data_IF_046417328222
#
_entry.id   IF_046417328222
#
_cell.length_a   1.000
_cell.length_b   1.000
_cell.length_c   1.000
_cell.angle_alpha   90.00
_cell.angle_beta   90.00
_cell.angle_gamma   90.00
#
_symmetry.space_group_name_H-M   'P 1'
#
loop_
_entity.id
_entity.type
_entity.pdbx_description
1 polymer ?
#
# COMPACT_ATOMS: atom_id res chain seq x y z
N UNK A 1 -9.97 10.08 -35.80
CA UNK A 1 -9.52 10.70 -34.77
C UNK A 1 -9.37 9.68 -33.95
N UNK A 2 -8.39 9.67 -34.22
CA UNK A 2 -7.80 8.47 -32.99
C UNK A 2 -8.08 8.05 -31.73
N UNK A 3 -8.65 7.31 -31.01
CA UNK A 3 -9.42 7.01 -30.05
C UNK A 3 -8.40 7.56 -28.88
N UNK A 4 -9.01 8.14 -28.16
CA UNK A 4 -8.06 8.41 -26.84
C UNK A 4 -8.21 7.47 -25.43
N UNK A 5 -6.52 7.10 -25.07
CA UNK A 5 -6.74 6.24 -24.52
C UNK A 5 -6.92 6.67 -23.00
N UNK A 6 -8.12 6.67 -22.28
CA UNK A 6 -7.71 7.53 -21.06
C UNK A 6 -8.02 6.37 -19.80
N UNK A 7 -6.50 6.68 -18.77
CA UNK A 7 -6.58 6.05 -17.53
C UNK A 7 -6.92 6.48 -16.10
N UNK A 8 -7.72 6.13 -15.37
CA UNK A 8 -7.90 6.90 -13.63
C UNK A 8 -7.64 5.85 -12.92
N UNK A 9 -7.09 6.63 -12.24
CA UNK A 9 -6.86 5.85 -10.51
C UNK A 9 -6.66 7.19 -9.45
N UNK A 10 -7.53 6.20 -8.21
CA UNK A 10 -8.36 7.01 -7.33
C UNK A 10 -6.94 6.95 -5.89
N UNK A 11 -6.90 7.40 -5.38
CA UNK A 11 -7.04 7.58 -3.65
C UNK A 11 -7.37 8.66 -2.51
N UNK A 12 -7.23 8.00 -1.56
CA UNK A 12 -7.76 8.97 -0.13
C UNK A 12 -7.06 9.17 0.78
N UNK A 13 -7.43 10.30 1.57
CA UNK A 13 -6.52 11.04 2.69
C UNK A 13 -6.64 9.77 3.84
N UNK A 14 -5.55 9.66 4.90
CA UNK A 14 -5.46 9.11 6.17
C UNK A 14 -6.66 9.08 7.20
N UNK A 15 -7.91 10.09 6.40
CA UNK A 15 -8.93 10.60 7.38
C UNK A 15 -10.21 9.17 6.48
N UNK A 16 -9.90 8.91 5.68
CA UNK A 16 -11.02 8.23 4.85
C UNK A 16 -11.51 6.90 5.85
N UNK A 17 -13.10 6.83 6.22
CA UNK A 17 -13.07 5.52 7.15
C UNK A 17 -12.29 4.40 6.99
N UNK A 18 -12.05 3.82 5.28
CA UNK A 18 -11.43 2.48 5.57
C UNK A 18 -10.04 2.58 6.07
N UNK A 19 -9.26 3.84 5.65
CA UNK A 19 -7.95 3.96 5.69
C UNK A 19 -7.60 4.49 7.16
N UNK A 20 -8.44 4.88 8.31
CA UNK A 20 -8.73 4.33 9.37
C UNK A 20 -8.78 3.42 10.04
N UNK A 21 -9.48 2.78 9.83
CA UNK A 21 -9.53 1.33 10.13
C UNK A 21 -7.65 0.65 10.00
N UNK A 22 -7.45 0.92 8.29
CA UNK A 22 -6.06 0.45 8.07
C UNK A 22 -5.15 0.84 9.04
N UNK A 23 -5.13 1.85 9.45
CA UNK A 23 -4.29 2.68 10.02
C UNK A 23 -4.77 2.26 11.64
N UNK A 24 -5.41 1.92 12.32
CA UNK A 24 -5.46 1.26 13.69
C UNK A 24 -4.80 -0.36 13.71
N UNK A 25 -5.35 -1.11 12.50
CA UNK A 25 -4.88 -2.45 12.67
C UNK A 25 -3.80 -2.68 12.50
N UNK A 26 -2.65 -1.67 11.81
CA UNK A 26 -1.43 -1.88 11.75
C UNK A 26 -0.78 -1.19 12.69
N UNK A 27 -1.20 -0.08 13.29
CA UNK A 27 -0.77 0.33 14.84
C UNK A 27 -0.88 -0.58 15.83
N UNK A 28 -1.59 -1.73 15.83
CA UNK A 28 -1.71 -2.70 16.92
C UNK A 28 -0.67 -3.64 16.53
N UNK A 29 -0.57 -3.73 15.40
CA UNK A 29 0.44 -4.72 14.56
C UNK A 29 1.94 -4.35 15.49
N UNK A 30 2.22 -2.74 14.96
CA UNK A 30 3.40 -2.26 15.14
C UNK A 30 3.87 -2.11 16.47
N UNK A 31 2.52 -2.29 17.28
CA UNK A 31 2.87 -2.47 18.97
C UNK A 31 3.13 -3.57 19.33
N UNK A 32 2.58 -4.36 19.04
CA UNK A 32 2.91 -5.66 19.24
C UNK A 32 4.08 -6.42 19.02
N UNK A 33 4.47 -6.05 17.28
CA UNK A 33 5.69 -6.46 16.98
C UNK A 33 6.83 -5.96 17.49
N UNK A 34 7.11 -4.77 17.90
CA UNK A 34 8.09 -3.73 18.71
C UNK A 34 8.48 -4.36 20.20
N UNK A 35 7.46 -4.88 20.87
CA UNK A 35 7.68 -5.79 22.11
C UNK A 35 8.19 -7.60 21.57
N UNK A 36 7.39 -7.73 20.95
CA UNK A 36 7.56 -9.04 20.05
C UNK A 36 7.56 -9.56 18.84
N UNK A 37 9.14 -9.99 18.03
CA UNK A 37 9.19 -9.21 16.83
C UNK A 37 8.21 -10.58 16.03
N UNK A 38 8.49 -12.07 17.01
CA UNK A 38 7.29 -12.66 16.45
C UNK A 38 5.79 -13.55 16.56
N UNK A 39 5.54 -12.09 16.94
CA UNK A 39 3.93 -12.25 16.95
C UNK A 39 3.08 -12.11 16.23
N UNK A 40 2.51 -12.95 16.09
CA UNK A 40 1.17 -13.34 14.99
C UNK A 40 0.14 -13.22 15.17
N UNK A 41 -0.23 -11.93 14.41
CA UNK A 41 -1.14 -10.97 13.98
C UNK A 41 -2.20 -10.68 12.80
N UNK A 42 -3.32 -10.95 13.46
CA UNK A 42 -4.19 -10.84 11.79
C UNK A 42 -5.44 -9.88 12.43
N UNK A 43 -5.57 -8.75 12.95
CA UNK A 43 -6.33 -8.08 13.54
C UNK A 43 -6.98 -6.87 12.53
N UNK A 44 -8.70 -6.71 12.01
CA UNK A 44 -9.24 -5.87 11.37
C UNK A 44 -9.93 -5.42 12.53
N UNK A 45 -10.02 -3.68 12.05
CA UNK A 45 -11.00 -2.80 12.37
C UNK A 45 -12.34 -2.42 11.62
N UNK A 46 -13.03 -2.30 11.92
CA UNK A 46 -14.42 -2.00 11.47
C UNK A 46 -14.98 -0.71 11.95
N UNK A 47 -15.20 0.54 11.56
CA UNK A 47 -15.74 1.86 11.74
C UNK A 47 -17.17 2.44 11.16
N UNK A 48 -18.11 2.55 12.27
CA UNK A 48 -19.16 3.43 12.22
C UNK A 48 -19.70 4.41 13.06
N UNK A 49 -20.93 5.34 12.73
CA UNK A 49 -20.80 6.59 13.51
C UNK A 49 -20.35 6.52 15.25
N UNK A 50 -19.19 6.73 15.58
CA UNK A 50 -19.26 7.11 17.05
C UNK A 50 -18.48 5.34 17.26
N UNK A 51 -18.06 4.46 16.49
CA UNK A 51 -18.28 3.50 16.86
C UNK A 51 -17.05 2.86 16.37
N UNK A 52 -15.89 2.20 17.42
CA UNK A 52 -14.64 1.17 15.90
C UNK A 52 -14.82 -0.40 17.33
N UNK A 53 -15.16 -1.39 16.02
CA UNK A 53 -15.12 -2.26 16.65
C UNK A 53 -13.86 -3.21 15.95
N UNK A 54 -12.74 -3.64 17.06
CA UNK A 54 -11.86 -4.58 16.45
C UNK A 54 -11.67 -5.91 16.95
N UNK A 55 -11.34 -6.71 15.92
CA UNK A 55 -11.44 -8.17 16.25
C UNK A 55 -10.12 -8.84 15.62
N UNK A 56 -10.27 -9.94 15.55
CA UNK A 56 -9.34 -10.82 14.82
C UNK A 56 -8.75 -11.89 15.89
N UNK A 57 -7.39 -11.84 15.41
CA UNK A 57 -6.57 -13.35 15.97
C UNK A 57 -5.04 -12.47 16.29
N UNK A 58 -5.07 -13.22 17.56
CA UNK A 58 -3.65 -11.86 18.31
C UNK A 58 -2.75 -13.31 19.18
N UNK A 59 -1.52 -13.57 18.90
CA UNK A 59 -0.38 -14.63 19.91
C UNK A 59 0.71 -13.69 19.56
N UNK A 60 1.19 -13.64 20.83
CA UNK A 60 2.50 -12.71 20.99
C UNK A 60 2.72 -12.82 22.67
N UNK A 61 4.09 -12.35 22.76
CA UNK A 61 4.52 -12.11 24.26
C UNK A 61 4.05 -10.69 24.76
N UNK A 62 4.13 -9.70 23.61
CA UNK A 62 3.60 -8.15 24.01
C UNK A 62 1.92 -8.20 24.58
N UNK A 63 2.17 -6.79 25.25
CA UNK A 63 0.62 -6.24 25.69
C UNK A 63 0.31 -4.77 24.86
N UNK A 64 -0.65 -4.65 24.27
CA UNK A 64 -1.06 -3.45 23.89
C UNK A 64 -2.45 -2.72 24.15
N UNK A 65 -2.71 -1.88 24.69
CA UNK A 65 -3.71 -1.60 24.62
C UNK A 65 -4.68 -0.71 23.84
N UNK A 66 -5.59 -1.64 23.09
CA UNK A 66 -6.53 -1.13 22.23
C UNK A 66 -7.09 -0.21 22.08
N UNK A 67 -7.50 0.07 23.12
CA UNK A 67 -8.47 1.60 23.37
C UNK A 67 -7.66 3.05 23.03
N UNK A 68 -6.40 2.48 23.48
CA UNK A 68 -5.42 3.53 23.44
C UNK A 68 -4.69 3.89 22.46
N UNK A 69 -4.50 2.49 21.63
CA UNK A 69 -4.15 2.85 19.90
C UNK A 69 -5.15 3.44 18.92
N UNK A 70 -6.67 3.04 19.02
CA UNK A 70 -7.31 3.53 18.47
C UNK A 70 -7.53 4.94 18.65
N UNK A 71 -7.31 5.41 19.86
CA UNK A 71 -7.42 6.86 20.34
C UNK A 71 -6.44 7.85 19.91
N UNK A 72 -5.40 7.19 19.55
CA UNK A 72 -3.43 7.88 19.48
C UNK A 72 -3.90 8.14 17.66
N UNK A 73 -4.61 6.93 16.83
CA UNK A 73 -4.84 7.15 15.62
C UNK A 73 -5.68 8.22 14.98
N UNK A 74 -6.73 8.26 15.70
CA UNK A 74 -7.56 9.25 15.65
C UNK A 74 -7.53 10.60 16.42
N UNK A 75 -6.91 10.89 16.96
CA UNK A 75 -6.40 11.98 17.16
C UNK A 75 -4.91 12.56 16.29
N UNK A 76 -4.25 11.38 15.97
CA UNK A 76 -2.98 11.97 14.86
C UNK A 76 -3.41 12.11 13.60
N UNK A 77 -4.51 11.80 12.96
CA UNK A 77 -5.29 12.05 11.56
C UNK A 77 -5.96 13.31 12.36
N UNK A 78 -6.80 13.56 13.08
CA UNK A 78 -7.42 14.67 13.74
C UNK A 78 -8.88 14.72 13.58
N UNK A 79 -9.38 13.72 13.86
CA UNK A 79 -11.16 13.46 14.40
C UNK A 79 -10.54 13.73 16.24
N UNK A 80 -10.35 14.86 16.43
CA UNK A 80 -10.74 15.28 17.98
C UNK A 80 -12.09 16.09 18.15
N UNK A 81 -13.13 16.43 17.51
CA UNK A 81 -14.57 16.59 17.84
C UNK A 81 -15.13 15.94 17.25
N UNK A 82 -16.64 16.24 17.63
CA UNK A 82 -18.01 15.73 17.64
C UNK A 82 -18.16 16.62 16.82
N UNK A 83 -18.26 17.31 16.50
CA UNK A 83 -18.36 18.83 15.57
C UNK A 83 -18.02 18.55 13.75
N UNK A 84 -16.80 17.47 13.90
CA UNK A 84 -16.39 17.31 12.67
C UNK A 84 -16.77 16.09 12.08
N UNK A 85 -17.54 15.44 13.14
CA UNK A 85 -18.13 13.94 12.84
C UNK A 85 -18.01 12.80 13.71
N UNK A 86 -17.10 12.84 14.58
CA UNK A 86 -16.13 11.79 14.99
C UNK A 86 -14.76 12.68 16.24
N UNK A 87 -14.91 11.81 17.65
CA UNK A 87 -14.29 12.42 18.66
C UNK A 87 -13.36 11.44 19.18
N UNK A 88 -11.61 11.91 19.40
CA UNK A 88 -10.94 10.58 19.65
C UNK A 88 -11.35 10.05 21.01
N UNK A 89 -11.97 11.01 21.64
CA UNK A 89 -11.99 10.77 23.19
C UNK A 89 -13.24 10.11 24.01
N UNK A 90 -14.23 10.53 23.09
CA UNK A 90 -15.62 9.76 23.49
C UNK A 90 -15.92 8.95 22.44
N UNK A 91 -15.84 8.77 21.23
CA UNK A 91 -16.10 7.24 20.80
C UNK A 91 -16.21 6.02 21.31
N UNK A 92 -16.95 5.23 21.19
CA UNK A 92 -17.05 3.69 21.46
C UNK A 92 -15.60 2.95 20.81
N UNK A 93 -14.88 2.13 21.82
CA UNK A 93 -14.18 0.95 21.37
C UNK A 93 -14.46 -0.16 21.93
N UNK A 94 -15.17 -1.05 20.52
CA UNK A 94 -15.66 -2.44 21.47
C UNK A 94 -14.15 -3.50 20.78
N UNK A 95 -13.56 -5.07 21.68
CA UNK A 95 -12.58 -5.43 21.38
C UNK A 95 -13.22 -7.42 20.92
N UNK A 96 -12.93 -7.84 20.20
CA UNK A 96 -13.13 -9.22 20.30
C UNK A 96 -11.56 -9.96 19.68
N UNK A 97 -10.65 -10.18 20.53
CA UNK A 97 -9.68 -10.80 20.15
C UNK A 97 -9.85 -12.12 20.77
N UNK A 98 -9.56 -13.09 19.65
CA UNK A 98 -8.92 -14.32 20.63
C UNK A 98 -7.62 -15.00 20.42
N UNK A 99 -6.86 -15.97 19.89
CA UNK A 99 -5.52 -16.43 20.07
C UNK A 99 -5.72 -17.09 19.00
N UNK A 100 -4.62 -17.23 17.89
CA UNK A 100 -4.69 -18.09 16.75
C UNK A 100 -5.26 -19.49 16.75
N UNK A 101 -5.48 -20.52 15.92
CA UNK A 101 -5.45 -21.81 16.21
C UNK A 101 -4.58 -22.26 15.95
N UNK A 102 -4.59 -22.96 16.96
CA UNK A 102 -2.86 -24.47 17.13
C UNK A 102 -2.57 -25.34 16.24
N UNK A 103 -3.63 -25.47 15.29
CA UNK A 103 -3.80 -26.32 14.22
C UNK A 103 -3.00 -25.55 12.98
N UNK A 104 -3.43 -24.27 12.74
CA UNK A 104 -2.54 -22.92 11.54
C UNK A 104 -1.77 -23.35 12.22
N UNK A 105 -0.68 -22.90 13.36
CA UNK A 105 0.53 -22.89 13.53
C UNK A 105 1.29 -24.01 13.74
N UNK A 106 0.73 -25.20 13.96
CA UNK A 106 1.39 -25.69 13.53
C UNK A 106 1.84 -26.10 12.04
N UNK A 107 0.77 -26.12 11.05
CA UNK A 107 1.19 -26.15 10.32
C UNK A 107 1.99 -25.47 9.28
N UNK A 108 2.48 -24.03 9.46
CA UNK A 108 3.14 -22.78 9.32
C UNK A 108 4.42 -22.76 9.72
N UNK A 109 4.69 -23.03 11.12
CA UNK A 109 6.04 -23.41 12.17
C UNK A 109 6.05 -24.89 12.32
N UNK A 110 7.18 -25.64 11.09
CA UNK A 110 7.61 -27.14 11.75
C UNK A 110 8.76 -27.42 12.69
N UNK A 111 9.46 -26.22 12.94
CA UNK A 111 10.53 -26.20 13.88
C UNK A 111 9.95 -25.38 15.16
N UNK A 112 10.48 -26.00 16.24
CA UNK A 112 9.85 -25.35 17.80
C UNK A 112 11.06 -24.67 18.01
N UNK A 113 10.95 -23.22 18.54
CA UNK A 113 12.33 -22.22 19.09
C UNK A 113 13.40 -22.76 19.10
N UNK A 114 13.76 -23.54 20.22
CA UNK A 114 14.93 -24.63 20.36
C UNK A 114 15.34 -25.15 18.93
N UNK A 115 15.07 -25.54 18.29
CA UNK A 115 15.12 -26.23 16.77
C UNK A 115 15.48 -24.98 15.86
N UNK A 116 14.60 -24.03 15.40
CA UNK A 116 15.09 -23.01 14.73
C UNK A 116 16.17 -22.19 15.11
N UNK A 117 16.82 -21.78 16.42
CA UNK A 117 18.12 -21.65 16.84
C UNK A 117 19.07 -22.34 16.94
N UNK A 118 18.84 -23.67 16.20
CA UNK A 118 20.28 -24.47 15.56
C UNK A 118 20.32 -24.89 14.45
N UNK A 119 19.20 -24.66 13.69
CA UNK A 119 19.02 -24.83 12.55
C UNK A 119 19.59 -23.20 11.33
N UNK A 120 20.17 -24.43 10.51
CA UNK A 120 21.06 -23.67 9.27
C UNK A 120 20.00 -22.71 8.41
N UNK A 121 20.57 -21.55 7.82
CA UNK A 121 19.67 -20.83 6.87
C UNK A 121 18.56 -21.49 6.00
N UNK A 122 19.06 -22.37 5.40
CA UNK A 122 18.26 -23.15 4.46
C UNK A 122 17.18 -24.37 5.25
N UNK A 123 17.25 -25.04 6.65
CA UNK A 123 16.84 -25.46 7.16
C UNK A 123 15.66 -24.83 7.77
N UNK A 124 15.57 -23.71 8.23
CA UNK A 124 14.87 -22.53 8.67
C UNK A 124 14.14 -22.12 7.19
N UNK A 125 14.24 -21.70 6.23
CA UNK A 125 13.51 -21.56 5.28
C UNK A 125 12.52 -22.62 4.61
N UNK A 126 13.21 -23.64 4.55
CA UNK A 126 12.44 -24.44 4.29
C UNK A 126 11.25 -24.82 5.11
N UNK A 127 11.41 -24.77 6.42
CA UNK A 127 10.52 -25.11 7.66
C UNK A 127 9.37 -24.46 8.11
N UNK A 128 9.29 -23.11 7.11
CA UNK A 128 8.20 -22.47 7.74
C UNK A 128 7.42 -22.34 6.47
N UNK A 129 5.93 -23.03 5.96
CA UNK A 129 5.21 -23.07 5.12
C UNK A 129 4.48 -21.61 5.04
N UNK A 130 3.86 -21.35 4.08
CA UNK A 130 2.83 -20.01 3.70
C UNK A 130 1.79 -20.20 4.60
N UNK A 131 1.52 -19.14 5.80
CA UNK A 131 0.46 -19.25 6.55
C UNK A 131 -0.73 -19.25 6.04
N UNK A 132 -0.99 -18.97 4.79
CA UNK A 132 -2.41 -19.45 3.48
C UNK A 132 -1.83 -19.82 2.25
N UNK A 133 -3.00 -20.13 1.35
CA UNK A 133 -3.03 -20.31 0.14
C UNK A 133 -3.48 -18.45 -0.42
N UNK A 134 -2.64 -18.66 -1.72
CA UNK A 134 -3.24 -17.03 -2.75
C UNK A 134 -2.42 -16.83 -3.55
N UNK A 135 -2.75 -16.07 -4.22
CA UNK A 135 -2.04 -15.68 -5.70
C UNK A 135 -1.31 -13.95 -4.53
N UNK A 136 -0.66 -13.65 -5.35
CA UNK A 136 -0.12 -12.15 -5.27
C UNK A 136 0.41 -11.37 -6.07
N UNK A 137 0.63 -10.13 -6.39
CA UNK A 137 1.32 -9.80 -7.37
C UNK A 137 2.12 -8.68 -7.48
N UNK A 138 2.74 -8.77 -8.29
CA UNK A 138 3.84 -6.96 -8.03
C UNK A 138 4.24 -6.49 -9.76
N UNK A 139 3.73 -5.79 -9.31
CA UNK A 139 4.34 -4.56 -10.55
C UNK A 139 5.19 -3.36 -10.38
N UNK A 140 5.95 -2.98 -11.76
CA UNK A 140 6.71 -2.06 -12.18
C UNK A 140 6.44 -1.58 -13.50
N UNK A 141 6.80 -0.30 -13.64
CA UNK A 141 6.83 0.60 -14.85
C UNK A 141 7.85 1.65 -14.81
N UNK A 142 7.82 2.19 -15.89
CA UNK A 142 9.14 3.30 -15.90
C UNK A 142 8.34 4.45 -16.28
N UNK A 143 7.37 5.01 -15.69
CA UNK A 143 6.36 5.87 -16.02
C UNK A 143 6.45 7.26 -14.85
N UNK A 144 7.39 6.80 -13.79
CA UNK A 144 7.73 7.57 -12.75
C UNK A 144 9.13 7.19 -12.22
N UNK A 145 9.93 8.28 -11.52
CA UNK A 145 10.96 8.14 -10.71
C UNK A 145 10.97 6.64 -10.18
N UNK A 146 9.67 6.69 -9.24
CA UNK A 146 9.70 5.69 -8.37
C UNK A 146 8.91 3.98 -8.71
N UNK A 147 9.33 4.10 -10.14
CA UNK A 147 8.99 3.20 -10.94
C UNK A 147 7.11 2.26 -10.81
N UNK A 148 6.29 3.57 -10.36
CA UNK A 148 4.75 3.52 -10.13
C UNK A 148 3.91 4.23 -11.86
N UNK A 149 2.85 3.44 -12.11
CA UNK A 149 2.28 3.92 -12.93
C UNK A 149 1.89 5.38 -12.53
N UNK A 150 1.84 6.63 -13.28
CA UNK A 150 1.63 7.60 -13.32
C UNK A 150 0.02 8.24 -12.30
N UNK A 151 -0.95 7.61 -12.72
CA UNK A 151 -1.88 7.97 -12.42
C UNK A 151 -2.40 7.35 -10.93
N UNK A 152 -1.59 6.52 -10.59
CA UNK A 152 -2.08 6.07 -8.96
C UNK A 152 -1.17 7.19 -8.35
N UNK A 153 0.42 6.77 -8.62
CA UNK A 153 1.20 7.90 -8.03
C UNK A 153 0.66 9.37 -7.94
N UNK A 154 0.02 10.02 -8.86
CA UNK A 154 -0.23 11.33 -8.76
C UNK A 154 -1.50 11.26 -8.06
N UNK A 155 -2.26 10.67 -8.17
CA UNK A 155 -3.51 10.29 -7.17
C UNK A 155 -2.93 10.22 -5.11
N UNK A 156 -1.79 9.18 -5.48
CA UNK A 156 -1.45 9.83 -3.39
C UNK A 156 -0.59 10.56 -3.76
N UNK A 157 -0.20 11.33 -4.14
CA UNK A 157 0.44 12.51 -4.04
C UNK A 157 -0.05 13.95 -3.77
N UNK A 158 -1.56 13.97 -4.32
CA UNK A 158 -2.45 14.81 -4.32
C UNK A 158 -3.22 14.67 -2.71
N UNK A 159 -3.29 13.23 -2.47
CA UNK A 159 -3.97 12.80 -1.59
C UNK A 159 -3.22 13.48 -0.10
N UNK A 160 -1.67 13.20 -0.43
CA UNK A 160 -0.81 13.48 0.67
C UNK A 160 -0.91 14.75 0.99
N UNK A 161 -0.73 15.09 -0.20
CA UNK A 161 -0.29 16.93 -0.02
C UNK A 161 -2.23 17.64 0.67
N UNK A 162 -3.14 16.95 0.05
CA UNK A 162 -4.22 17.75 0.65
C UNK A 162 -3.95 17.33 2.50
N UNK A 163 -3.53 15.99 2.57
CA UNK A 163 -3.85 16.41 4.09
C UNK A 163 -2.79 16.49 5.00
N UNK A 164 -1.51 17.07 4.18
CA UNK A 164 -0.69 18.29 4.43
C UNK A 164 -1.07 19.59 4.89
N UNK A 165 -1.52 19.86 3.72
CA UNK A 165 -1.82 21.50 3.99
C UNK A 165 -2.99 21.62 4.88
N UNK A 166 -3.90 20.80 5.00
CA UNK A 166 -4.73 20.63 6.23
C UNK A 166 -4.03 20.69 7.57
N UNK A 167 -3.19 19.28 7.73
CA UNK A 167 -2.29 19.40 8.67
C UNK A 167 -1.19 21.06 9.11
N UNK A 168 -0.85 21.41 8.23
CA UNK A 168 0.11 22.78 8.34
C UNK A 168 -0.91 24.13 8.33
N UNK A 169 -2.27 23.81 8.75
CA UNK A 169 -2.93 24.97 8.33
C UNK A 169 -3.23 25.91 7.00
N UNK A 170 -2.52 25.53 5.95
CA UNK A 170 -2.17 26.58 5.15
C UNK A 170 -3.35 26.51 4.24
N UNK A 171 -4.60 25.83 4.09
CA UNK A 171 -5.88 25.64 3.83
C UNK A 171 -6.47 25.67 5.32
N UNK A 172 -7.11 26.49 5.74
CA UNK A 172 -7.95 26.59 6.75
C UNK A 172 -9.50 25.95 6.58
N UNK A 173 -9.83 24.87 8.01
CA UNK A 173 -11.26 24.93 7.06
C UNK A 173 -11.54 23.12 6.52
N UNK A 174 -10.14 22.73 6.18
CA UNK A 174 -10.57 21.38 5.79
C UNK A 174 -10.40 20.44 7.33
N UNK A 175 -10.96 19.52 6.73
CA UNK A 175 -10.95 18.04 7.70
C UNK A 175 -10.55 17.15 7.29
N UNK A 176 -10.27 16.02 7.94
CA UNK A 176 -9.74 14.83 7.22
C UNK A 176 -10.12 14.14 6.14
N UNK A 177 -11.11 13.62 6.35
CA UNK A 177 -11.75 13.07 4.91
C UNK A 177 -11.66 13.77 3.67
N UNK A 178 -11.17 13.20 2.96
CA UNK A 178 -11.02 13.29 1.42
C UNK A 178 -10.60 11.91 0.22
N UNK A 179 -10.77 12.19 -1.14
CA UNK A 179 -10.42 11.45 -2.07
C UNK A 179 -9.55 12.23 -3.18
N UNK A 180 -8.96 11.46 -3.77
CA UNK A 180 -8.56 12.04 -4.57
C UNK A 180 -8.41 11.28 -6.57
N UNK A 181 -8.95 11.60 -7.50
CA UNK A 181 -8.66 11.10 -8.93
C UNK A 181 -8.29 11.98 -9.63
N UNK A 182 -7.58 11.05 -10.39
CA UNK A 182 -6.75 11.40 -11.83
C UNK A 182 -6.98 10.77 -12.72
N UNK A 183 -7.03 11.20 -13.56
CA UNK A 183 -7.38 10.89 -15.44
C UNK A 183 -6.03 11.08 -16.33
N UNK A 184 -5.49 10.25 -16.98
CA UNK A 184 -4.22 10.80 -17.52
C UNK A 184 -4.59 10.10 -18.87
N UNK A 185 -3.83 10.99 -20.43
CA UNK A 185 -4.14 10.33 -21.87
C UNK A 185 -2.97 9.44 -22.00
N UNK A 186 -2.91 8.53 -22.04
CA UNK A 186 -1.72 7.82 -22.98
C UNK A 186 -1.97 7.82 -24.18
N UNK A 187 -0.26 7.81 -25.18
CA UNK A 187 -0.39 7.74 -26.71
C UNK A 187 -0.32 5.86 -27.32
N UNK A 188 -0.02 6.26 -28.00
CA UNK A 188 -0.13 4.45 -28.68
C UNK A 188 1.31 3.56 -28.52
N UNK A 189 2.12 3.98 -27.70
CA UNK A 189 2.99 3.75 -27.45
C UNK A 189 2.98 2.64 -25.66
N UNK A 190 1.46 3.60 -25.04
CA UNK A 190 1.66 2.80 -23.72
C UNK A 190 2.28 4.12 -22.65
N UNK A 191 2.78 5.28 -23.65
CA UNK A 191 3.52 6.04 -22.43
C UNK A 191 2.33 7.42 -21.89
N UNK A 192 2.22 7.74 -21.18
CA UNK A 192 1.55 9.11 -20.31
C UNK A 192 2.23 10.40 -20.77
N UNK A 193 0.78 10.99 -21.71
CA UNK A 193 1.12 12.04 -22.34
C UNK A 193 0.44 12.98 -21.39
N UNK A 194 -0.27 13.06 -20.79
CA UNK A 194 -1.09 14.43 -21.06
C UNK A 194 -1.88 13.82 -19.57
N UNK A 195 -1.92 15.41 -18.58
CA UNK A 195 -3.42 15.20 -17.39
C UNK A 195 -4.62 15.41 -18.14
N UNK A 196 -5.49 14.79 -18.21
CA UNK A 196 -7.22 15.08 -18.50
C UNK A 196 -8.17 15.87 -17.39
N UNK A 197 -7.72 14.52 -16.89
CA UNK A 197 -9.13 15.49 -15.64
C UNK A 197 -8.40 14.92 -13.63
N UNK A 198 -8.28 16.28 -12.59
CA UNK A 198 -8.24 16.12 -11.67
C UNK A 198 -9.33 16.15 -11.15
N UNK A 199 -9.55 15.49 -10.09
CA UNK A 199 -10.87 15.25 -8.95
C UNK A 199 -10.78 15.20 -7.65
N UNK A 200 -11.24 16.40 -6.67
CA UNK A 200 -10.50 16.00 -5.16
C UNK A 200 -11.74 16.66 -4.53
N UNK A 201 -12.57 15.57 -3.75
CA UNK A 201 -13.66 15.49 -2.95
C UNK A 201 -12.82 15.98 -1.51
N UNK A 202 -13.23 16.95 -0.61
CA UNK A 202 -12.76 16.64 0.13
C UNK A 202 -14.18 17.82 1.53
N UNK A 203 -13.25 17.14 2.60
CA UNK A 203 -14.43 17.41 3.74
C UNK A 203 -14.22 18.45 4.16
N UNK A 204 -14.82 19.80 4.50
CA UNK A 204 -15.00 21.04 4.68
C UNK A 204 -16.03 21.26 5.70
N UNK A 205 -15.37 22.82 6.23
CA UNK A 205 -16.60 23.74 7.64
C UNK A 205 -17.55 24.17 6.54
N UNK A 206 -18.41 24.04 6.78
CA UNK A 206 -19.63 25.02 6.37
C UNK A 206 -19.61 25.99 5.98
N UNK A 207 -19.25 27.03 6.37
CA UNK A 207 -18.38 28.15 6.58
C UNK A 207 -18.06 28.26 4.42
N UNK A 208 -17.54 27.71 4.26
CA UNK A 208 -16.36 27.41 3.19
C UNK A 208 -17.09 27.45 2.04
N UNK A 209 -17.38 28.44 1.08
CA UNK A 209 -17.86 29.00 -0.54
C UNK A 209 -16.80 27.69 -1.24
N UNK A 210 -17.91 27.26 -2.13
CA UNK A 210 -17.27 26.15 -3.38
C UNK A 210 -16.08 26.92 -4.21
N UNK A 211 -16.01 28.20 -4.82
CA UNK A 211 -14.97 28.82 -5.52
C UNK A 211 -13.80 28.92 -4.56
N UNK A 212 -14.02 29.37 -3.51
CA UNK A 212 -12.97 29.77 -2.92
C UNK A 212 -12.26 28.11 -2.75
N UNK A 213 -12.89 27.31 -1.84
CA UNK A 213 -12.37 26.15 -1.83
C UNK A 213 -11.73 25.16 -2.91
N UNK A 214 -12.36 25.89 -4.28
CA UNK A 214 -11.75 25.26 -5.35
C UNK A 214 -10.57 25.96 -5.97
N UNK A 215 -10.17 27.36 -5.47
CA UNK A 215 -9.06 28.44 -5.66
C UNK A 215 -7.98 27.50 -4.69
N UNK A 216 -8.24 27.50 -3.89
CA UNK A 216 -7.29 27.07 -2.74
C UNK A 216 -6.70 25.80 -2.74
N UNK A 217 -7.60 24.68 -3.46
CA UNK A 217 -6.54 23.46 -4.27
C UNK A 217 -5.97 23.35 -5.01
N UNK A 218 -6.50 24.00 -6.05
CA UNK A 218 -5.47 24.63 -7.53
C UNK A 218 -4.56 24.94 -6.81
N UNK A 219 -4.26 25.91 -6.04
CA UNK A 219 -3.06 27.12 -5.87
C UNK A 219 -2.21 25.86 -4.92
N UNK A 220 -2.67 25.60 -3.68
CA UNK A 220 -1.86 25.16 -2.65
C UNK A 220 -1.88 23.04 -3.06
N UNK A 221 -2.46 22.18 -3.84
CA UNK A 221 -2.46 20.85 -3.77
C UNK A 221 -1.78 20.26 -5.40
N UNK A 222 -3.12 21.21 -5.80
CA UNK A 222 -2.90 20.37 -7.33
C UNK A 222 -1.91 21.05 -8.21
N UNK A 223 -1.65 22.27 -8.39
CA UNK A 223 -0.56 22.60 -9.23
C UNK A 223 0.87 22.35 -8.41
N UNK A 224 1.36 22.66 -7.43
CA UNK A 224 2.63 22.23 -6.86
C UNK A 224 2.68 20.89 -6.94
N UNK A 225 1.66 20.24 -7.12
CA UNK A 225 1.89 18.10 -6.78
C UNK A 225 2.25 17.86 -8.37
N UNK A 226 1.26 18.51 -9.56
CA UNK A 226 1.41 18.35 -11.07
C UNK A 226 3.06 18.77 -11.56
N UNK A 227 3.36 19.97 -11.33
CA UNK A 227 4.84 20.52 -11.53
C UNK A 227 5.87 19.68 -10.93
N UNK A 228 5.71 19.38 -9.58
CA UNK A 228 7.01 18.62 -8.97
C UNK A 228 6.74 16.57 -10.16
N UNK A 229 5.61 16.37 -10.01
CA UNK A 229 5.82 15.17 -10.89
C UNK A 229 5.96 15.11 -12.09
N UNK A 230 4.76 15.74 -12.68
CA UNK A 230 4.90 15.84 -14.29
C UNK A 230 5.63 16.15 -15.29
N UNK A 231 6.37 17.62 -14.27
CA UNK A 231 7.69 18.16 -14.60
C UNK A 231 7.42 18.31 -16.57
N UNK A 232 8.59 18.09 -17.22
CA UNK A 232 8.63 19.09 -18.99
C UNK A 232 8.10 17.39 -19.58
N UNK A 233 7.59 16.21 -18.85
CA UNK A 233 7.67 15.07 -19.48
C UNK A 233 5.89 14.38 -19.80
N UNK A 234 5.29 15.13 -19.03
CA UNK A 234 3.82 14.51 -19.14
C UNK A 234 3.08 16.25 -19.14
N UNK A 235 2.74 16.57 -19.95
CA UNK A 235 1.45 17.68 -20.56
C UNK A 235 0.38 18.25 -19.10
N UNK A 236 0.48 19.22 -18.56
CA UNK A 236 -0.42 19.79 -17.31
C UNK A 236 -0.98 20.95 -17.64
N UNK A 237 -1.10 21.38 -18.58
CA UNK A 237 -2.24 22.45 -18.88
C UNK A 237 -3.55 22.58 -19.50
N UNK A 238 -4.30 23.02 -18.62
CA UNK A 238 -5.88 23.06 -19.47
C UNK A 238 -6.16 21.69 -18.91
N UNK A 239 -6.27 21.01 -18.34
CA UNK A 239 -7.24 19.71 -17.50
C UNK A 239 -7.77 20.16 -16.96
N UNK A 240 -8.81 19.57 -16.66
CA UNK A 240 -10.18 19.28 -16.18
C UNK A 240 -9.98 19.82 -14.65
N UNK A 241 -10.91 20.71 -14.04
CA UNK A 241 -10.56 20.17 -12.04
C UNK A 241 -11.84 20.02 -12.16
N UNK A 242 -12.04 19.02 -10.78
CA UNK A 242 -13.68 18.95 -10.19
C UNK A 242 -13.55 19.06 -9.23
N UNK A 243 -14.03 19.95 -8.25
CA UNK A 243 -13.53 19.90 -6.52
C UNK A 243 -15.22 19.92 -6.19
N UNK A 244 -15.05 18.67 -5.09
CA UNK A 244 -17.17 18.60 -4.38
C UNK A 244 -17.79 18.67 -5.64
N UNK A 245 -18.21 17.54 -6.50
CA UNK A 245 -19.23 18.02 -7.53
C UNK A 245 -20.53 17.99 -7.23
N UNK A 246 -20.64 17.25 -5.68
CA UNK A 246 -21.86 17.25 -5.47
C UNK A 246 -22.31 18.79 -4.90
N UNK A 247 -21.35 19.33 -4.33
CA UNK A 247 -21.59 20.68 -3.85
C UNK A 247 -20.79 20.81 -2.52
N UNK A 248 -21.24 20.72 -1.54
CA UNK A 248 -20.70 20.56 0.02
C UNK A 248 -20.15 19.37 0.64
N UNK A 249 -19.40 18.93 1.36
CA UNK A 249 -18.83 17.58 1.99
C UNK A 249 -18.51 18.46 3.23
N UNK A 250 -19.27 18.53 4.33
CA UNK A 250 -19.66 18.80 5.67
C UNK A 250 -19.26 17.63 6.52
N UNK A 251 -19.96 16.74 6.15
CA UNK A 251 -20.19 15.38 6.64
C UNK A 251 -19.46 14.27 6.23
N UNK A 252 -18.42 13.70 7.06
CA UNK A 252 -17.30 13.12 6.36
C UNK A 252 -16.74 11.77 7.42
N UNK A 253 -15.95 11.27 7.25
CA UNK A 253 -15.16 9.82 7.73
C UNK A 253 -16.42 8.91 8.68
N UNK A 254 -15.52 8.21 9.39
CA UNK A 254 -16.92 6.75 9.81
C UNK A 254 -18.31 7.47 10.27
N UNK A 255 -18.60 8.86 10.50
CA UNK A 255 -19.59 8.99 10.70
C UNK A 255 -20.66 9.79 9.47
N UNK A 256 -19.86 9.75 7.93
CA UNK A 256 -21.23 9.53 6.97
C UNK A 256 -21.05 8.12 6.55
N UNK A 257 -19.96 7.74 6.43
CA UNK A 257 -19.61 6.08 6.17
C UNK A 257 -19.02 5.06 6.85
N UNK A 258 -19.24 3.97 6.26
CA UNK A 258 -18.58 2.91 7.55
C UNK A 258 -17.09 2.17 6.65
N UNK A 259 -16.27 2.21 7.55
CA UNK A 259 -14.83 1.35 7.25
C UNK A 259 -14.45 0.14 8.02
N UNK A 260 -13.83 -0.26 7.05
CA UNK A 260 -13.34 -1.39 6.95
C UNK A 260 -12.02 -2.00 6.68
N UNK A 261 -11.51 -2.52 7.29
CA UNK A 261 -9.38 -3.08 7.18
C UNK A 261 -10.04 -3.91 6.04
N UNK A 262 -8.91 -3.45 5.04
CA UNK A 262 -8.72 -4.40 3.82
C UNK A 262 -9.96 -4.06 2.62
N UNK A 263 -10.30 -2.35 2.41
CA UNK A 263 -11.23 -2.15 1.81
C UNK A 263 -10.67 -1.04 0.63
N UNK A 264 -9.49 -1.04 0.53
CA UNK A 264 -8.92 -0.15 0.08
C UNK A 264 -7.90 -0.31 -0.95
N UNK A 265 -7.70 -1.75 -1.39
CA UNK A 265 -6.88 -2.82 -1.78
C UNK A 265 -6.21 -2.29 -3.08
N UNK A 266 -6.75 -1.93 -3.64
CA UNK A 266 -6.46 -1.20 -5.05
C UNK A 266 -5.69 -0.33 -4.98
N UNK A 267 -5.97 1.36 -4.17
CA UNK A 267 -5.32 2.12 -3.75
C UNK A 267 -4.04 1.49 -2.77
N UNK A 268 -3.96 0.84 -2.14
CA UNK A 268 -2.99 0.24 -1.86
C UNK A 268 -1.67 -0.53 -2.60
N UNK A 269 -2.12 -0.70 -3.62
CA UNK A 269 -1.19 -1.36 -4.84
C UNK A 269 -0.82 -0.32 -6.06
N UNK A 270 -2.17 -1.20 -7.20
CA UNK A 270 -1.10 -0.20 -8.02
C UNK A 270 -2.19 0.37 -8.91
N UNK A 271 -3.46 0.77 -8.39
CA UNK A 271 -4.69 1.84 -8.89
C UNK A 271 -5.53 1.11 -9.79
N UNK A 272 -5.32 -0.53 -10.59
CA UNK A 272 -5.84 -1.21 -11.45
C UNK A 272 -4.91 -1.12 -12.59
N UNK A 273 -3.23 -0.39 -12.27
CA UNK A 273 -2.46 -1.08 -13.23
C UNK A 273 -2.32 -2.28 -13.49
N UNK A 274 -2.26 -3.25 -12.25
CA UNK A 274 -2.12 -4.64 -11.69
C UNK A 274 -3.22 -5.59 -11.98
N UNK A 275 -2.75 -6.28 -12.33
CA UNK A 275 -3.98 -7.77 -11.52
C UNK A 275 -3.86 -8.13 -9.69
N UNK A 276 -4.57 -8.57 -9.17
CA UNK A 276 -4.70 -8.07 -7.91
C UNK A 276 -5.28 -9.81 -7.35
N UNK A 277 -4.32 -10.08 -6.53
CA UNK A 277 -4.71 -11.35 -5.56
C UNK A 277 -5.76 -11.26 -4.69
N UNK A 278 -6.39 -10.35 -4.52
CA UNK A 278 -7.61 -9.76 -3.49
C UNK A 278 -7.39 -9.98 -1.70
N UNK A 279 -6.27 -10.02 -1.47
CA UNK A 279 -5.30 -9.82 -0.27
C UNK A 279 -4.84 -8.69 0.40
N UNK A 280 -5.74 -8.59 1.38
CA UNK A 280 -5.37 -7.49 1.86
C UNK A 280 -4.58 -6.90 3.24
N UNK A 281 -3.48 -6.03 3.55
CA UNK A 281 -2.08 -5.73 4.13
C UNK A 281 -2.58 -5.76 5.34
N UNK A 282 -2.75 -4.49 5.55
CA UNK A 282 -3.00 -3.85 6.81
C UNK A 282 -3.59 -4.62 7.93
N UNK A 283 -2.91 -4.88 9.13
CA UNK A 283 -3.44 -5.64 10.37
C UNK A 283 -2.54 -7.40 10.58
N UNK A 284 -1.89 -7.23 9.32
CA UNK A 284 -1.46 -8.76 8.75
C UNK A 284 0.14 -8.80 9.15
N UNK A 285 0.76 -9.36 10.11
CA UNK A 285 2.31 -9.65 10.46
C UNK A 285 2.55 -10.85 9.40
N UNK A 286 4.09 -10.21 8.85
CA UNK A 286 4.63 -11.02 8.14
C UNK A 286 4.83 -12.20 7.61
N UNK A 287 4.19 -12.89 8.54
CA UNK A 287 3.86 -14.69 8.52
C UNK A 287 2.76 -14.96 7.14
N UNK A 288 1.74 -13.75 7.04
CA UNK A 288 1.06 -13.93 5.96
C UNK A 288 1.50 -13.61 5.06
N UNK A 289 1.50 -14.53 4.06
CA UNK A 289 1.96 -14.11 1.91
C UNK A 289 0.93 -13.09 1.66
N UNK A 290 -0.36 -12.94 1.99
CA UNK A 290 -1.05 -11.67 1.19
C UNK A 290 -0.16 -10.58 1.47
N UNK A 291 0.81 -10.11 2.39
CA UNK A 291 1.29 -9.13 2.80
C UNK A 291 2.96 -9.01 1.90
N UNK A 292 3.65 -10.07 2.85
CA UNK A 292 4.62 -9.92 2.51
C UNK A 292 5.54 -10.72 0.85
N UNK A 293 4.35 -11.80 0.68
CA UNK A 293 4.85 -12.15 -1.23
C UNK A 293 4.10 -10.95 -2.01
N UNK A 294 3.11 -9.88 -1.17
CA UNK A 294 3.40 -8.89 -2.61
C UNK A 294 4.81 -7.86 -2.43
N UNK A 295 4.93 -7.50 -1.11
CA UNK A 295 6.04 -6.81 -1.26
C UNK A 295 7.41 -7.41 -1.83
N UNK A 296 7.71 -8.59 -1.79
CA UNK A 296 8.35 -9.35 -2.06
C UNK A 296 8.07 -9.46 -4.17
N UNK A 297 7.17 -9.45 -4.50
CA UNK A 297 6.53 -9.37 -5.95
C UNK A 297 7.04 -7.32 -6.05
N UNK A 298 6.44 -6.72 -5.29
CA UNK A 298 7.01 -5.62 -6.03
C UNK A 298 8.63 -5.16 -5.71
N UNK A 299 9.15 -5.97 -5.38
CA UNK A 299 10.97 -6.07 -5.18
C UNK A 299 11.25 -6.28 -6.14
N UNK A 300 10.68 -7.84 -6.59
CA UNK A 300 11.30 -7.88 -8.16
C UNK A 300 11.06 -7.55 -9.19
N UNK A 301 9.77 -6.79 -9.28
CA UNK A 301 9.31 -6.12 -10.35
C UNK A 301 10.06 -4.82 -10.24
N UNK A 302 10.06 -4.04 -9.77
CA UNK A 302 11.16 -2.97 -9.64
C UNK A 302 12.43 -3.47 -9.79
N UNK A 303 13.29 -4.19 -9.29
CA UNK A 303 14.31 -4.38 -9.81
C UNK A 303 14.98 -4.87 -11.05
N UNK A 304 13.81 -5.86 -12.00
CA UNK A 304 14.08 -5.78 -13.42
C UNK A 304 14.08 -4.66 -14.03
N UNK A 305 12.36 -3.89 -13.70
CA UNK A 305 12.45 -2.29 -14.29
C UNK A 305 13.97 -1.48 -14.36
N UNK A 306 14.19 -1.40 -12.93
CA UNK A 306 15.60 -0.74 -12.58
C UNK A 306 16.63 -1.52 -13.10
N UNK A 307 16.97 -2.65 -13.55
CA UNK A 307 18.15 -3.31 -14.40
C UNK A 307 17.87 -2.96 -15.83
N UNK A 308 16.48 -2.11 -16.37
CA UNK A 308 16.59 -2.33 -17.52
C UNK A 308 16.35 -3.38 -18.68
N UNK A 309 15.73 -4.55 -17.81
CA UNK A 309 15.33 -5.66 -18.72
C UNK A 309 14.36 -5.76 -19.45
N UNK A 310 13.23 -4.91 -18.99
CA UNK A 310 11.84 -4.44 -19.36
C UNK A 310 11.45 -3.23 -19.28
N UNK A 311 10.12 -2.04 -19.78
CA UNK A 311 10.04 -0.96 -19.23
C UNK A 311 8.61 -1.33 -18.39
N UNK A 312 7.93 -2.95 -18.59
CA UNK A 312 6.61 -3.03 -17.89
C UNK A 312 6.50 -4.23 -17.16
N UNK A 313 6.62 -4.31 -16.10
CA UNK A 313 6.83 -6.02 -15.77
C UNK A 313 5.67 -6.26 -14.35
N UNK A 314 4.63 -7.67 -14.52
CA UNK A 314 4.39 -8.22 -13.38
C UNK A 314 4.69 -9.01 -13.31
N UNK A 315 4.95 -9.36 -12.07
CA UNK A 315 5.29 -10.58 -11.30
C UNK A 315 3.92 -11.57 -10.49
N UNK A 316 3.42 -12.32 -10.72
CA UNK A 316 2.58 -13.25 -10.06
C UNK A 316 3.59 -14.28 -8.96
N UNK A 317 3.11 -14.37 -8.00
CA UNK A 317 3.57 -15.59 -7.07
C UNK A 317 2.85 -16.08 -6.04
N UNK A 318 1.95 -17.47 -6.34
CA UNK A 318 1.56 -18.61 -5.97
C UNK A 318 1.87 -19.46 -4.79
N UNK A 319 1.27 -19.37 -3.29
CA UNK A 319 1.39 -20.48 -2.52
C UNK A 319 0.24 -21.29 -1.87
N UNK A 320 0.99 -22.54 -1.17
CA UNK A 320 -0.32 -23.29 -1.23
C UNK A 320 -0.22 -23.08 0.44
N UNK A 321 -0.91 -23.64 1.51
CA UNK A 321 -1.06 -23.48 2.76
C UNK A 321 -0.13 -24.61 3.29
N UNK A 322 0.90 -23.98 4.01
CA UNK A 322 2.06 -25.01 4.96
C UNK A 322 2.87 -25.48 3.87
N UNK A 323 3.29 -24.66 2.70
CA UNK A 323 4.08 -25.43 1.90
C UNK A 323 5.33 -24.21 1.53
N UNK A 324 6.81 -24.14 1.75
CA UNK A 324 7.53 -23.51 1.86
C UNK A 324 7.65 -22.55 0.09
N UNK A 325 8.17 -22.96 -0.56
CA UNK A 325 8.08 -23.21 -1.72
C UNK A 325 7.14 -22.95 -2.15
N UNK A 326 7.11 -21.64 -3.16
CA UNK A 326 6.04 -21.15 -4.22
C UNK A 326 5.61 -22.27 -5.04
N UNK A 327 4.28 -22.52 -5.46
CA UNK A 327 3.44 -23.33 -6.19
C UNK A 327 3.83 -22.92 -7.22
N UNK A 328 4.13 -21.62 -8.15
CA UNK A 328 4.18 -20.74 -9.37
C UNK A 328 5.04 -19.23 -9.15
N UNK A 329 5.74 -19.11 -9.77
CA UNK A 329 6.17 -17.83 -9.69
C UNK A 329 5.74 -17.60 -11.62
N UNK A 330 5.79 -16.50 -12.15
CA UNK A 330 5.34 -16.19 -13.62
C UNK A 330 5.87 -14.61 -13.47
N UNK A 331 6.44 -14.41 -14.23
CA UNK A 331 6.99 -12.94 -15.17
C UNK A 331 6.21 -12.73 -16.57
N UNK A 332 5.61 -11.52 -16.31
CA UNK A 332 4.78 -10.91 -17.50
C UNK A 332 5.57 -9.49 -17.72
N UNK A 333 5.91 -9.15 -18.91
CA UNK A 333 6.69 -8.09 -19.51
C UNK A 333 5.86 -7.10 -20.35
N UNK A 334 4.51 -8.13 -20.80
CA UNK A 334 3.78 -6.99 -22.10
C UNK A 334 4.77 -6.87 -23.15
N UNK A 335 5.70 -7.78 -23.97
CA UNK A 335 6.21 -7.31 -25.12
C UNK A 335 7.42 -6.46 -24.78
N UNK A 336 7.75 -5.51 -23.57
CA UNK A 336 8.11 -4.28 -23.56
C UNK A 336 10.13 -4.97 -23.14
N UNK A 337 10.48 -6.13 -23.57
CA UNK A 337 11.84 -6.60 -23.16
C UNK A 337 12.62 -6.13 -23.51
N UNK A 338 13.71 -5.63 -23.33
CA UNK A 338 15.32 -4.87 -23.83
C UNK A 338 16.49 -6.01 -24.12
N UNK A 339 15.91 -6.64 -24.82
CA UNK A 339 17.25 -7.05 -25.59
C UNK A 339 17.49 -8.30 -24.88
N UNK A 340 16.73 -9.08 -24.05
CA UNK A 340 16.55 -10.04 -23.99
C UNK A 340 15.36 -10.71 -23.74
N UNK A 341 15.16 -12.08 -23.31
CA UNK A 341 13.85 -12.54 -23.40
C UNK A 341 12.98 -12.76 -22.43
N UNK A 342 11.44 -12.62 -22.36
CA UNK A 342 11.00 -13.06 -20.83
C UNK A 342 11.48 -14.06 -20.11
N UNK A 343 11.67 -15.72 -21.20
CA UNK A 343 11.90 -16.68 -20.40
C UNK A 343 13.74 -16.27 -19.32
N UNK A 344 13.85 -15.37 -20.53
CA UNK A 344 15.65 -15.70 -19.62
C UNK A 344 15.47 -14.50 -18.06
N UNK A 345 14.58 -13.50 -18.30
CA UNK A 345 14.30 -12.61 -17.06
C UNK A 345 13.71 -13.36 -16.00
N UNK A 346 12.74 -14.73 -16.71
CA UNK A 346 12.07 -15.38 -15.61
C UNK A 346 13.07 -16.63 -14.85
N UNK A 347 14.11 -16.91 -15.70
CA UNK A 347 15.27 -17.44 -14.87
C UNK A 347 16.16 -16.56 -14.15
N UNK A 348 16.39 -15.70 -14.53
CA UNK A 348 16.96 -14.53 -13.58
C UNK A 348 16.50 -14.35 -12.50
N UNK A 349 15.03 -14.25 -12.18
CA UNK A 349 14.48 -14.26 -11.54
C UNK A 349 14.52 -15.36 -10.18
N UNK A 350 14.13 -16.65 -10.81
CA UNK A 350 14.26 -17.77 -9.85
C UNK A 350 15.99 -17.91 -9.27
N UNK A 351 17.09 -17.34 -10.48
CA UNK A 351 18.35 -17.75 -9.78
C UNK A 351 18.63 -16.70 -8.56
N UNK A 352 18.30 -15.39 -8.90
CA UNK A 352 18.54 -14.32 -7.96
C UNK A 352 17.72 -14.08 -6.60
N UNK A 353 16.22 -14.68 -6.70
CA UNK A 353 15.30 -14.13 -5.71
C UNK A 353 14.75 -15.27 -4.99
N UNK A 354 14.82 -15.85 -3.71
CA UNK A 354 14.53 -16.63 -2.60
C UNK A 354 12.81 -16.06 -2.51
N UNK A 355 11.70 -16.72 -2.63
CA UNK A 355 10.79 -16.47 -2.60
C UNK A 355 9.34 -17.20 -1.38
N UNK A 356 10.68 -18.11 -0.71
CA UNK A 356 10.16 -18.58 0.39
C UNK A 356 9.71 -17.78 1.36
N UNK A 357 8.60 -18.01 2.17
CA UNK A 357 8.35 -17.13 3.43
C UNK A 357 9.28 -16.64 4.54
N UNK A 358 9.85 -17.54 4.77
CA UNK A 358 11.11 -17.25 5.66
C UNK A 358 12.09 -16.32 5.17
N UNK A 359 12.65 -16.69 3.85
CA UNK A 359 13.55 -15.81 3.12
C UNK A 359 13.08 -14.34 2.83
N UNK A 360 11.67 -14.11 2.57
CA UNK A 360 11.35 -13.25 1.99
C UNK A 360 11.60 -12.27 3.51
N UNK A 361 10.82 -12.55 4.41
CA UNK A 361 10.95 -11.96 5.75
C UNK A 361 12.41 -11.86 6.33
N UNK A 362 13.72 -12.30 6.06
CA UNK A 362 14.61 -12.22 6.39
C UNK A 362 15.47 -11.44 5.51
N UNK A 363 14.96 -11.38 4.16
CA UNK A 363 15.79 -10.44 2.86
C UNK A 363 15.41 -8.70 2.55
N UNK A 364 13.68 -9.11 3.77
CA UNK A 364 12.92 -7.88 3.59
C UNK A 364 13.20 -6.71 4.54
N UNK A 365 13.60 -7.51 5.69
CA UNK A 365 13.50 -6.99 7.22
C UNK A 365 12.69 -6.72 7.94
N UNK A 366 11.32 -7.80 7.54
CA UNK A 366 10.08 -7.47 8.05
C UNK A 366 9.52 -7.86 9.44
N UNK A 367 10.58 -7.92 10.32
CA UNK A 367 10.37 -8.45 12.14
C UNK A 367 10.52 -6.65 12.80
N UNK A 368 10.12 -6.02 11.78
CA UNK A 368 9.93 -4.23 12.53
C UNK A 368 8.90 -3.72 12.23
N UNK A 369 8.95 -3.10 13.78
CA UNK A 369 7.59 -2.00 13.32
C UNK A 369 7.10 -1.00 12.20
N UNK A 370 7.40 -1.13 11.18
CA UNK A 370 7.13 -0.36 9.99
C UNK A 370 6.03 -0.13 9.38
N UNK A 371 4.83 -0.65 10.19
CA UNK A 371 3.58 -1.31 8.50
C UNK A 371 2.64 0.29 9.54
N UNK A 372 2.00 0.77 10.64
CA UNK A 372 1.23 1.49 10.23
C UNK A 372 1.73 2.94 9.46
N UNK A 373 3.16 3.08 9.07
CA UNK A 373 3.60 3.82 7.95
C UNK A 373 2.68 4.03 6.82
N UNK A 374 2.99 2.15 6.41
CA UNK A 374 2.20 1.94 5.11
C UNK A 374 0.64 2.16 4.85
N UNK A 375 -0.18 2.08 5.83
CA UNK A 375 -1.93 2.49 5.95
C UNK A 375 -2.10 3.24 5.52
N UNK A 376 -1.85 3.97 4.82
CA UNK A 376 -2.25 5.14 3.97
C UNK A 376 -1.03 5.37 2.94
N UNK A 377 -1.93 6.25 1.69
CA UNK A 377 -1.02 6.63 0.49
C UNK A 377 -0.07 5.52 0.00
N UNK A 378 -0.83 4.45 -0.29
CA UNK A 378 -0.03 3.42 -0.69
C UNK A 378 1.28 3.06 -0.13
N UNK A 379 1.28 1.22 -0.46
CA UNK A 379 2.26 0.29 -0.03
C UNK A 379 3.71 0.55 -0.68
N UNK A 380 3.42 1.24 -2.08
CA UNK A 380 4.35 1.41 -3.31
C UNK A 380 4.93 2.24 -3.49
N UNK A 381 6.03 2.54 -4.11
CA UNK A 381 6.36 3.41 -4.79
C UNK A 381 6.72 5.03 -3.86
N UNK A 382 7.16 4.28 -2.78
CA UNK A 382 8.20 5.55 -1.54
C UNK A 382 8.92 5.56 -1.05
N UNK A 383 9.51 6.02 -1.29
CA UNK A 383 11.55 6.38 -0.76
C UNK A 383 11.35 6.24 0.54
N UNK A 384 11.04 5.55 1.27
CA UNK A 384 11.21 5.50 3.07
C UNK A 384 12.02 5.08 3.28
N UNK A 385 13.36 4.75 4.29
CA UNK A 385 14.27 3.55 4.41
C UNK A 385 13.85 2.53 4.89
N UNK A 386 12.49 2.50 5.21
CA UNK A 386 11.82 1.14 6.61
C UNK A 386 11.16 0.70 5.23
N UNK A 387 10.83 1.14 3.69
CA UNK A 387 10.38 0.05 2.85
C UNK A 387 11.36 -0.36 1.90
N UNK A 388 11.60 -1.65 2.70
CA UNK A 388 12.66 -2.31 2.21
C UNK A 388 12.89 -3.08 0.70
N UNK A 389 11.18 -3.54 0.30
CA UNK A 389 10.80 -3.98 -1.12
C UNK A 389 10.85 -3.14 -2.20
N UNK A 390 11.41 -1.54 -1.90
CA UNK A 390 11.62 -0.31 -2.79
C UNK A 390 12.97 -0.22 -3.05
N UNK A 391 13.59 -0.86 -2.69
CA UNK A 391 14.99 -0.98 -2.77
C UNK A 391 15.26 -1.88 -4.02
N UNK A 392 16.07 -1.15 -5.02
CA UNK A 392 17.13 -2.24 -6.26
C UNK A 392 18.20 -2.16 -6.36
N UNK A 393 18.43 -3.18 -5.30
CA UNK A 393 19.75 -3.74 -4.80
C UNK A 393 19.81 -5.16 -5.17
N UNK A 394 19.26 -5.77 -6.12
CA UNK A 394 19.37 -6.94 -7.03
C UNK A 394 19.45 -6.80 -8.59
N UNK A 395 19.92 -5.45 -9.29
CA UNK A 395 20.61 -4.66 -10.34
C UNK A 395 21.43 -5.82 -10.63
N UNK A 396 22.57 -5.69 -9.84
CA UNK A 396 23.83 -6.50 -10.47
C UNK A 396 23.38 -7.73 -10.37
N UNK A 397 22.79 -8.28 -9.82
CA UNK A 397 22.57 -9.90 -9.42
C UNK A 397 21.62 -10.39 -10.98
N UNK A 398 20.53 -9.59 -11.14
CA UNK A 398 19.93 -9.64 -12.80
C UNK A 398 20.71 -9.62 -13.71
N UNK A 399 21.46 -8.46 -13.91
CA UNK A 399 22.60 -8.50 -14.86
C UNK A 399 23.27 -9.77 -15.35
N UNK A 400 23.71 -10.06 -14.13
CA UNK A 400 24.95 -10.83 -14.27
C UNK A 400 24.13 -12.40 -14.61
N UNK A 401 23.10 -13.21 -13.82
CA UNK A 401 22.22 -13.97 -14.19
C UNK A 401 21.76 -14.36 -15.66
N UNK A 402 21.80 -13.41 -16.31
CA UNK A 402 21.88 -13.26 -18.05
C UNK A 402 22.53 -12.93 -18.45
N UNK A 403 24.04 -12.85 -18.43
CA UNK A 403 24.66 -12.51 -18.53
C UNK A 403 25.32 -11.00 -19.65
N UNK A 404 24.57 -10.18 -18.86
CA UNK A 404 24.98 -8.71 -19.61
C UNK A 404 26.31 -8.37 -18.03
N UNK A 405 26.94 -8.28 -18.64
CA UNK A 405 28.56 -7.72 -18.07
C UNK A 405 28.19 -6.40 -18.03
N UNK A 406 28.54 -6.04 -16.98
CA UNK A 406 28.49 -4.21 -16.59
C UNK A 406 28.92 -3.39 -17.81
#
# INVERSE_FOLDING_TARGET
>A
MTERRLISAESVTEGHPDKVCDQISDAILDDLIAQDPHSHVAVETSAATGLFFVFGEVSSQGYTDIQSQVRSVLRRIGYTSSEIGLDADSCGVTVALSEQSKEINQGVERLSASQESAATREERYQSQGAGDQGVMFGYACDETDTLMPLPIYLAHQLAFRLAQVRKEGIIPHLRPDGKTQVTIEYDQDDRPRRVDTVLISTQHDPEVGHDWLQEQLIEHVITPVLDRVCGQAVEHQGYRVLVNPTGSFILGGPAADAGLTGRKIIVDTYGGAAHHGGGAFSGKDPSKVDRSAAYAARWVAKNIVAAGLAHKVEVQVAYAIGVADPVSVNVETYGTEQGVTREQIQEAVREVFDLRPAAIIDELDLLRPIYAKTAAYGHFGREDPDFTWEQVDKVGELKAAIGMTR
#
